data_IF_009396441712
#
_entry.id   IF_009396441712
#
_cell.length_a   1.000
_cell.length_b   1.000
_cell.length_c   1.000
_cell.angle_alpha   90.00
_cell.angle_beta   90.00
_cell.angle_gamma   90.00
#
_symmetry.space_group_name_H-M   'P 1'
#
loop_
_entity.id
_entity.type
_entity.pdbx_description
1 polymer ?
#
# COMPACT_ATOMS: atom_id res chain seq x y z
N UNK A 1 13.37 -7.39 4.06
CA UNK A 1 12.08 -7.20 4.96
C UNK A 1 12.36 -7.35 6.58
N UNK A 2 12.81 -8.44 6.78
CA UNK A 2 12.48 -8.46 8.41
C UNK A 2 13.42 -7.73 9.05
N UNK A 3 14.62 -7.23 8.28
CA UNK A 3 15.14 -5.98 9.64
C UNK A 3 14.16 -5.01 10.05
N UNK A 4 14.00 -4.33 8.82
CA UNK A 4 13.18 -3.41 8.34
C UNK A 4 11.81 -3.01 9.55
N UNK A 5 11.02 -4.51 8.99
CA UNK A 5 10.19 -4.46 10.15
C UNK A 5 10.47 -4.53 11.48
N UNK A 6 11.51 -5.32 12.42
CA UNK A 6 12.04 -5.35 13.48
C UNK A 6 12.13 -4.13 14.05
N UNK A 7 13.44 -2.92 12.82
CA UNK A 7 13.64 -1.54 13.51
C UNK A 7 12.31 -1.23 13.95
N UNK A 8 11.15 -1.08 12.89
CA UNK A 8 9.53 -0.21 12.86
C UNK A 8 9.17 -0.81 14.13
N UNK A 9 8.97 -1.78 14.54
CA UNK A 9 8.07 -2.31 15.74
C UNK A 9 9.00 -2.25 16.89
N UNK A 10 10.47 -2.09 16.71
CA UNK A 10 10.50 -1.94 18.25
C UNK A 10 11.26 -0.38 18.68
N UNK A 11 10.95 0.51 17.56
CA UNK A 11 10.74 2.03 17.60
C UNK A 11 9.32 2.41 17.91
N UNK A 12 8.83 1.81 17.31
CA UNK A 12 7.10 2.12 17.47
C UNK A 12 6.46 1.52 18.71
N UNK A 13 6.74 0.29 19.06
CA UNK A 13 6.26 -0.51 20.12
C UNK A 13 6.67 -1.45 20.86
N UNK A 14 7.97 -1.03 21.05
CA UNK A 14 8.94 -1.65 21.75
C UNK A 14 8.78 -3.23 21.79
N UNK A 15 7.85 -4.02 20.62
CA UNK A 15 7.87 -5.46 20.19
C UNK A 15 9.29 -5.96 19.08
N UNK A 16 9.12 -7.24 19.74
CA UNK A 16 9.57 -7.77 18.65
C UNK A 16 8.88 -8.75 17.49
N UNK A 17 9.24 -9.05 16.30
CA UNK A 17 7.99 -10.09 15.60
C UNK A 17 7.24 -11.04 15.77
N UNK A 18 8.26 -11.51 17.11
CA UNK A 18 7.36 -12.33 17.73
C UNK A 18 6.78 -12.82 18.95
N UNK A 19 6.88 -11.36 19.52
CA UNK A 19 5.96 -10.84 20.31
C UNK A 19 4.94 -9.35 19.99
N UNK A 20 4.47 -9.07 18.74
CA UNK A 20 3.84 -8.11 18.31
C UNK A 20 2.28 -8.96 17.92
N UNK A 21 1.65 -7.97 17.82
CA UNK A 21 0.24 -8.51 17.47
C UNK A 21 -0.07 -8.44 15.94
N UNK A 22 -1.29 -8.78 15.52
CA UNK A 22 -1.51 -8.70 13.82
C UNK A 22 -1.64 -7.18 13.57
N UNK A 23 -2.30 -6.29 14.26
CA UNK A 23 -2.84 -5.14 14.37
C UNK A 23 -1.05 -4.33 14.31
N UNK A 24 -0.48 -4.59 14.91
CA UNK A 24 0.84 -3.75 15.41
C UNK A 24 2.04 -4.11 13.83
N UNK A 25 2.01 -5.15 13.66
CA UNK A 25 2.12 -5.64 12.38
C UNK A 25 2.06 -5.57 11.00
N UNK A 26 0.09 -4.76 11.26
CA UNK A 26 -0.03 -4.14 9.66
C UNK A 26 0.29 -2.52 10.08
N UNK A 27 0.15 -1.53 11.05
CA UNK A 27 0.71 -0.65 11.34
C UNK A 27 2.13 -0.37 11.03
N UNK A 28 3.00 -1.56 10.58
CA UNK A 28 4.75 -1.61 10.82
C UNK A 28 4.90 -1.41 9.28
N UNK A 29 3.48 -1.97 8.44
CA UNK A 29 3.79 -2.74 7.23
C UNK A 29 3.46 -1.30 6.57
N UNK A 30 2.66 -0.85 6.81
CA UNK A 30 2.03 0.79 6.36
C UNK A 30 3.12 1.68 6.50
N UNK A 31 3.67 1.55 7.64
CA UNK A 31 5.02 2.46 7.79
C UNK A 31 6.17 2.16 6.64
N UNK A 32 6.05 1.06 6.32
CA UNK A 32 7.74 0.70 5.53
C UNK A 32 6.80 1.07 4.29
N UNK A 33 5.51 0.79 3.54
CA UNK A 33 4.92 0.90 2.51
C UNK A 33 5.27 2.63 2.27
N UNK A 34 4.68 3.24 3.20
CA UNK A 34 4.66 5.15 3.26
C UNK A 34 6.32 5.32 2.63
N UNK A 35 7.67 4.56 3.56
CA UNK A 35 8.53 5.29 3.18
C UNK A 35 9.37 4.74 2.13
N UNK A 36 8.43 3.77 1.60
CA UNK A 36 9.07 3.39 0.37
C UNK A 36 8.50 3.97 -0.90
N UNK A 37 7.43 4.46 -0.70
CA UNK A 37 6.33 5.25 -1.66
C UNK A 37 6.44 6.80 -1.94
N UNK A 38 7.55 6.99 -0.74
CA UNK A 38 7.82 8.35 -0.30
C UNK A 38 9.36 8.57 -1.28
N UNK A 39 9.95 7.78 -1.60
CA UNK A 39 10.97 8.06 -2.51
C UNK A 39 11.11 7.46 -3.87
N UNK A 40 9.74 7.74 -4.29
CA UNK A 40 9.12 7.24 -5.64
C UNK A 40 9.34 8.75 -5.97
N UNK A 41 9.53 9.04 -7.58
CA UNK A 41 9.95 10.34 -8.20
C UNK A 41 8.52 10.61 -8.89
N UNK A 42 7.75 11.96 -8.19
CA UNK A 42 6.60 12.57 -8.86
C UNK A 42 7.02 12.90 -10.55
N UNK A 43 6.06 12.36 -10.99
CA UNK A 43 6.37 13.21 -12.73
C UNK A 43 5.96 14.48 -12.81
N UNK A 44 6.23 15.37 -13.38
CA UNK A 44 6.16 16.49 -13.20
C UNK A 44 5.95 17.26 -14.74
N UNK A 45 5.06 17.64 -15.32
CA UNK A 45 4.52 17.56 -16.51
C UNK A 45 3.81 19.49 -16.45
N UNK A 46 3.95 19.69 -17.93
CA UNK A 46 2.98 20.88 -18.13
C UNK A 46 1.31 21.19 -17.91
N UNK A 47 1.39 19.53 -18.16
CA UNK A 47 -0.46 19.58 -17.92
C UNK A 47 -0.67 18.95 -16.81
N UNK A 48 -1.67 19.42 -16.27
CA UNK A 48 -2.59 19.07 -14.92
C UNK A 48 -3.61 18.50 -15.70
N UNK A 49 -4.14 17.34 -14.85
CA UNK A 49 -5.15 16.73 -14.78
C UNK A 49 -5.96 16.87 -13.67
N UNK A 50 -7.29 17.49 -13.48
CA UNK A 50 -7.69 17.06 -12.25
C UNK A 50 -8.65 16.72 -12.67
N UNK A 51 -8.97 15.13 -11.38
CA UNK A 51 -10.21 14.69 -11.23
C UNK A 51 -11.01 14.71 -10.54
N UNK A 52 -12.47 15.33 -10.22
CA UNK A 52 -12.99 15.72 -9.01
C UNK A 52 -14.51 14.60 -9.64
N UNK A 53 -14.76 14.20 -8.32
CA UNK A 53 -15.81 13.14 -7.93
C UNK A 53 -15.83 13.13 -6.09
N UNK A 54 -17.41 13.10 -6.45
CA UNK A 54 -17.77 12.77 -4.92
C UNK A 54 -18.19 11.49 -3.82
N UNK A 55 -18.07 10.50 -5.03
CA UNK A 55 -17.45 9.29 -4.34
C UNK A 55 -16.28 8.96 -4.76
N UNK A 56 -15.33 7.87 -3.78
CA UNK A 56 -14.11 6.99 -4.25
C UNK A 56 -14.37 6.23 -3.84
N UNK A 57 -14.49 4.27 -4.43
CA UNK A 57 -14.33 3.40 -3.66
C UNK A 57 -13.32 2.43 -4.01
N UNK A 58 -12.07 2.72 -3.72
CA UNK A 58 -10.36 2.56 -3.99
C UNK A 58 -10.26 0.98 -3.59
N UNK A 59 -11.15 0.77 -2.43
CA UNK A 59 -10.25 -0.89 -1.85
C UNK A 59 -9.33 -0.93 -0.88
N UNK A 60 -9.24 -1.84 -0.55
CA UNK A 60 -7.71 -1.99 0.52
C UNK A 60 -6.46 -1.77 -0.64
N UNK A 61 -5.18 -1.28 -0.20
CA UNK A 61 -4.06 -0.98 -0.51
C UNK A 61 -2.95 -1.56 -0.33
N UNK A 62 -2.95 -2.07 0.83
CA UNK A 62 -1.42 -2.91 1.28
C UNK A 62 -0.81 -3.57 0.22
N UNK A 63 -1.71 -5.02 -0.05
CA UNK A 63 -1.41 -5.53 -1.34
C UNK A 63 -0.71 -5.29 -2.47
N UNK A 64 -1.74 -4.65 -2.93
CA UNK A 64 -1.54 -3.58 -3.85
C UNK A 64 -0.14 -2.64 -4.04
N UNK A 65 -0.08 -1.81 -3.20
CA UNK A 65 1.04 -1.41 -2.65
C UNK A 65 2.14 -2.03 -2.51
N UNK A 66 2.32 -3.29 -2.45
CA UNK A 66 2.93 -4.31 -1.31
C UNK A 66 4.26 -4.91 -3.14
N UNK A 67 2.78 -5.21 -3.90
CA UNK A 67 3.17 -6.00 -5.07
C UNK A 67 3.71 -4.91 -6.12
N UNK A 68 3.40 -3.44 -5.97
CA UNK A 68 4.12 -2.42 -7.01
C UNK A 68 5.15 -2.49 -6.49
N UNK A 69 5.74 -1.89 -5.52
CA UNK A 69 6.97 -2.26 -5.01
C UNK A 69 7.84 -3.27 -4.92
N UNK A 70 7.60 -4.41 -5.01
CA UNK A 70 8.52 -5.29 -5.61
C UNK A 70 8.29 -6.05 -3.87
N UNK A 71 8.05 -5.82 -2.84
CA UNK A 71 7.62 -6.24 -1.57
C UNK A 71 7.06 -7.25 -1.18
N UNK A 72 6.19 -8.24 -1.98
CA UNK A 72 5.07 -8.89 -1.12
C UNK A 72 5.47 -10.34 -1.22
N UNK A 73 6.32 -10.56 -2.18
CA UNK A 73 6.71 -12.02 -1.61
C UNK A 73 7.38 -12.35 -0.33
N UNK A 74 8.95 -11.02 -0.60
CA UNK A 74 9.57 -10.87 0.62
C UNK A 74 8.95 -10.99 1.52
N UNK A 75 7.61 -9.94 2.03
CA UNK A 75 6.76 -9.71 3.69
C UNK A 75 6.39 -10.85 3.46
N UNK A 76 5.79 -11.93 2.92
CA UNK A 76 5.35 -13.12 3.00
C UNK A 76 6.16 -14.59 3.51
N UNK A 77 7.33 -14.18 2.72
CA UNK A 77 7.96 -14.95 3.69
C UNK A 77 9.04 -14.87 4.63
N UNK A 78 9.01 -13.74 5.32
CA UNK A 78 9.16 -12.93 6.50
C UNK A 78 7.92 -13.40 7.35
N UNK A 79 6.77 -13.28 7.53
CA UNK A 79 6.12 -13.12 8.04
C UNK A 79 5.37 -14.70 8.01
N UNK A 80 5.39 -15.61 7.11
CA UNK A 80 5.36 -16.99 7.39
C UNK A 80 6.22 -17.65 8.60
N UNK A 81 7.39 -17.15 8.41
CA UNK A 81 8.92 -17.54 9.57
C UNK A 81 8.65 -16.87 10.75
N UNK A 82 7.75 -16.22 10.99
CA UNK A 82 7.39 -16.09 12.21
C UNK A 82 6.24 -16.28 12.96
N UNK A 83 5.02 -17.21 11.74
CA UNK A 83 3.66 -17.72 11.93
C UNK A 83 2.63 -16.98 11.63
N UNK A 84 2.85 -15.88 10.95
CA UNK A 84 1.71 -15.18 10.74
C UNK A 84 1.51 -15.41 9.27
N UNK A 85 -0.12 -15.00 8.82
CA UNK A 85 -0.21 -15.22 7.46
C UNK A 85 -0.40 -13.43 6.82
N UNK A 86 -0.09 -13.09 5.64
CA UNK A 86 -0.17 -11.99 5.19
C UNK A 86 -1.99 -11.62 5.31
N UNK A 87 -2.18 -12.69 4.72
CA UNK A 87 -3.66 -12.50 4.12
C UNK A 87 -5.04 -11.89 5.80
N UNK A 88 -4.21 -12.56 6.79
CA UNK A 88 -4.82 -12.18 7.91
C UNK A 88 -4.59 -10.94 8.38
N UNK A 89 -3.29 -10.43 7.95
CA UNK A 89 -2.79 -8.95 8.60
C UNK A 89 -3.92 -8.04 7.40
N UNK A 90 -3.61 -8.05 6.09
CA UNK A 90 -4.62 -6.97 4.95
C UNK A 90 -5.71 -7.30 5.59
N UNK A 91 -6.69 -8.02 6.14
CA UNK A 91 -7.92 -8.23 6.63
C UNK A 91 -7.95 -7.09 7.36
N UNK A 92 -7.26 -6.51 8.47
CA UNK A 92 -7.41 -5.72 9.22
C UNK A 92 -7.20 -4.11 8.46
N UNK A 93 -6.94 -3.76 7.36
CA UNK A 93 -6.85 -2.89 6.91
C UNK A 93 -8.32 -2.20 6.34
N UNK A 94 -8.89 -1.34 6.95
CA UNK A 94 -9.87 -0.67 6.61
C UNK A 94 -9.93 -0.28 5.13
N UNK A 95 -11.34 -0.32 4.25
CA UNK A 95 -11.27 -0.12 3.32
C UNK A 95 -11.59 1.36 3.00
N UNK A 96 -10.29 2.56 2.52
CA UNK A 96 -11.05 3.58 2.26
C UNK A 96 -11.43 3.93 1.57
N UNK A 97 -12.63 4.48 1.50
CA UNK A 97 -14.09 4.56 0.96
C UNK A 97 -14.88 5.81 1.28
N UNK A 98 -15.18 6.76 -0.34
CA UNK A 98 -15.83 7.73 0.13
C UNK A 98 -17.13 7.51 -0.68
N UNK A 99 -18.26 7.10 -0.03
CA UNK A 99 -19.59 6.75 -0.79
C UNK A 99 -19.16 5.45 -0.75
N UNK A 100 -20.52 4.47 -1.40
CA UNK A 100 -20.15 3.06 -1.54
C UNK A 100 -21.31 2.70 -2.93
N UNK A 101 -20.96 3.70 -3.90
CA UNK A 101 -22.03 3.55 -5.35
C UNK A 101 -21.54 3.03 -6.11
N UNK A 102 -21.82 2.74 -7.41
CA UNK A 102 -21.08 2.36 -8.94
C UNK A 102 -19.96 3.44 -8.94
N UNK A 103 -20.72 5.03 -8.75
CA UNK A 103 -20.19 6.41 -9.17
C UNK A 103 -18.98 6.11 -8.64
N UNK A 104 -18.54 5.30 -6.89
CA UNK A 104 -17.10 5.85 -6.93
C UNK A 104 -15.99 4.63 -6.70
N UNK A 105 -17.09 3.57 -7.42
CA UNK A 105 -15.81 2.01 -7.93
C UNK A 105 -15.44 2.67 -9.53
N UNK A 106 -16.23 3.15 -10.59
CA UNK A 106 -16.13 4.35 -11.80
C UNK A 106 -15.06 4.72 -11.46
N UNK A 107 -15.24 5.82 -10.63
CA UNK A 107 -13.88 6.94 -9.78
C UNK A 107 -12.32 6.28 -9.73
N UNK A 108 -12.41 5.10 -8.83
CA UNK A 108 -11.46 4.54 -8.56
C UNK A 108 -10.85 3.53 -9.96
N UNK A 109 -11.48 2.88 -10.65
CA UNK A 109 -10.96 2.18 -11.91
C UNK A 109 -10.23 3.48 -12.69
N UNK A 110 -11.20 4.74 -12.57
CA UNK A 110 -10.88 6.12 -13.32
C UNK A 110 -9.50 6.33 -13.24
N UNK A 111 -9.64 6.56 -12.07
CA UNK A 111 -7.55 6.80 -11.42
C UNK A 111 -6.71 6.01 -11.52
N UNK A 112 -6.79 4.53 -11.71
CA UNK A 112 -6.27 3.34 -11.76
C UNK A 112 -5.54 3.50 -13.12
N UNK A 113 -6.44 3.70 -14.03
CA UNK A 113 -5.87 3.38 -15.46
C UNK A 113 -5.07 5.03 -15.90
N UNK A 114 -5.45 6.19 -15.46
CA UNK A 114 -4.72 7.35 -15.22
C UNK A 114 -3.31 7.10 -14.73
N UNK A 115 -3.08 6.43 -13.94
CA UNK A 115 -2.20 6.10 -12.78
C UNK A 115 -1.05 5.35 -14.12
N UNK A 116 -1.54 4.17 -15.33
CA UNK A 116 -1.01 3.48 -15.68
C UNK A 116 -0.50 4.10 -17.10
N UNK A 117 -1.52 4.44 -17.20
CA UNK A 117 -1.49 5.48 -18.80
C UNK A 117 -0.15 6.37 -18.94
N UNK A 118 -0.26 7.00 -17.58
CA UNK A 118 1.03 7.99 -17.21
C UNK A 118 2.31 7.45 -17.24
N UNK A 119 2.25 6.43 -16.79
CA UNK A 119 3.43 5.46 -16.23
C UNK A 119 4.00 5.07 -17.33
N UNK A 120 3.25 4.36 -18.35
CA UNK A 120 3.44 3.81 -20.20
C UNK A 120 4.13 4.66 -20.77
N UNK A 121 4.00 5.93 -20.61
CA UNK A 121 4.74 6.94 -21.52
C UNK A 121 6.20 7.63 -21.05
N UNK A 122 6.06 7.08 -19.81
CA UNK A 122 7.61 7.50 -19.17
C UNK A 122 8.49 6.24 -19.33
N UNK A 123 7.89 5.52 -19.33
CA UNK A 123 8.92 4.02 -19.87
C UNK A 123 9.67 3.58 -21.34
N UNK A 124 8.97 4.39 -21.92
CA UNK A 124 9.03 4.52 -23.61
C UNK A 124 10.17 5.27 -24.55
N UNK A 125 10.93 5.98 -23.41
CA UNK A 125 12.20 7.18 -23.85
C UNK A 125 13.48 6.76 -23.30
#
# INVERSE_FOLDING_TARGET
MEKRLQEVLEKRFHKTLDTCTKEELFHALMEITKEATGNLKRNEGSKKLYYISAEFLIGKLLSNNLINLGLYEETEKVLKSHGYELCEIEELEMEPSLGNGGLGRLAACSWILLLRLVFRETVSD
#
